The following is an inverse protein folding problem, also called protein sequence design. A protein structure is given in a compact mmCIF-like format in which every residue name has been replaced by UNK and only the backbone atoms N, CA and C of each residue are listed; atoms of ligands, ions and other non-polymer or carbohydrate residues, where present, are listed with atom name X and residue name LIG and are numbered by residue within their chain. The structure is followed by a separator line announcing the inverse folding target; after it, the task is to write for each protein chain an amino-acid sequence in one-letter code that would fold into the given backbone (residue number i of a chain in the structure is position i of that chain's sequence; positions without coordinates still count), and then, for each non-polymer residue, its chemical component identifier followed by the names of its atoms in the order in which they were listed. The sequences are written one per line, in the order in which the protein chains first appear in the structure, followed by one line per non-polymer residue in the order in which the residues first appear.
data_IF_844585251056
#
_entry.id   IF_844585251056
#
_cell.length_a   1.000
_cell.length_b   1.000
_cell.length_c   1.000
_cell.angle_alpha   90.00
_cell.angle_beta   90.00
_cell.angle_gamma   90.00
#
_symmetry.space_group_name_H-M   'P 1'
#
loop_
_entity.id
_entity.type
_entity.pdbx_description
1 polymer ?
#
# COMPACT_ATOMS: atom_id res chain seq x y z
N UNK A 1 13.90 17.62 5.20
CA UNK A 1 12.89 18.94 4.56
C UNK A 1 11.41 17.93 4.55
N UNK A 2 11.17 16.81 3.70
CA UNK A 2 9.55 16.50 3.78
C UNK A 2 8.81 16.17 5.09
N UNK A 3 9.96 15.42 5.96
CA UNK A 3 9.51 15.28 7.09
C UNK A 3 9.04 16.51 8.18
N UNK A 4 9.77 17.11 8.25
CA UNK A 4 10.03 18.24 9.21
C UNK A 4 8.32 18.65 8.20
N UNK A 5 8.29 19.37 7.44
CA UNK A 5 6.98 19.53 7.13
C UNK A 5 5.96 18.71 7.28
N UNK A 6 5.97 17.41 7.12
CA UNK A 6 5.09 16.48 7.74
C UNK A 6 4.35 16.90 9.27
N UNK A 7 5.82 16.72 10.02
CA UNK A 7 5.28 17.26 11.95
C UNK A 7 4.73 18.71 11.94
N UNK A 8 5.08 19.77 11.24
CA UNK A 8 4.31 21.37 11.04
C UNK A 8 3.29 20.82 10.97
N UNK A 9 2.83 19.99 9.98
CA UNK A 9 1.31 19.94 9.93
C UNK A 9 0.41 18.88 10.93
N UNK A 10 1.33 17.90 11.28
CA UNK A 10 0.99 17.32 11.93
C UNK A 10 -0.15 18.32 13.46
N UNK A 11 1.11 19.00 14.36
CA UNK A 11 1.11 20.00 15.05
C UNK A 11 -0.35 21.10 14.72
N UNK A 12 -0.18 21.74 13.53
CA UNK A 12 -0.83 22.61 12.96
C UNK A 12 -2.84 21.81 13.18
N UNK A 13 -2.56 20.35 12.61
CA UNK A 13 -3.92 20.28 12.78
C UNK A 13 -4.31 19.37 13.97
N UNK A 14 -3.58 19.02 15.26
CA UNK A 14 -3.66 18.93 16.60
C UNK A 14 -4.38 20.23 16.83
N UNK A 15 -3.62 21.11 16.70
CA UNK A 15 -4.33 22.82 17.43
C UNK A 15 -5.35 23.11 16.64
N UNK A 16 -6.17 22.61 15.60
CA UNK A 16 -7.23 22.86 14.92
C UNK A 16 -8.27 21.82 15.56
N UNK A 17 -7.78 20.79 16.40
CA UNK A 17 -8.59 20.01 16.58
C UNK A 17 -8.93 18.65 16.00
N UNK A 18 -8.28 17.90 15.36
CA UNK A 18 -8.14 17.10 14.72
C UNK A 18 -7.46 15.74 15.56
N UNK A 19 -8.32 15.10 16.47
CA UNK A 19 -7.95 14.33 17.63
C UNK A 19 -7.48 12.89 16.70
N UNK A 20 -8.14 12.00 16.03
CA UNK A 20 -7.55 11.41 15.16
C UNK A 20 -7.02 11.31 14.08
N UNK A 21 -5.75 10.93 13.29
CA UNK A 21 -4.93 10.85 12.20
C UNK A 21 -4.50 9.60 12.08
N UNK A 22 -4.08 8.84 10.90
CA UNK A 22 -3.27 8.29 10.36
C UNK A 22 -2.20 8.62 9.26
N UNK A 23 -1.27 8.75 8.96
CA UNK A 23 0.04 9.08 8.42
C UNK A 23 0.33 8.30 7.98
N UNK A 24 0.05 7.44 6.58
CA UNK A 24 0.90 7.00 5.77
C UNK A 24 2.13 7.28 4.87
N UNK A 25 3.32 6.90 5.20
CA UNK A 25 4.45 7.98 4.35
C UNK A 25 4.63 6.92 3.20
N UNK A 26 4.96 7.31 1.81
CA UNK A 26 5.24 7.21 0.39
C UNK A 26 6.42 7.90 0.50
N UNK A 27 7.13 6.82 -0.32
CA UNK A 27 8.87 7.19 -0.53
C UNK A 27 9.71 7.62 0.75
N UNK A 28 9.71 6.98 1.75
CA UNK A 28 10.70 7.13 2.34
C UNK A 28 12.10 6.58 2.21
N UNK A 29 12.44 5.83 1.50
CA UNK A 29 13.60 5.07 0.72
C UNK A 29 14.47 5.73 0.70
N UNK A 30 15.44 5.64 0.49
CA UNK A 30 16.73 5.99 -0.66
C UNK A 30 16.43 5.95 -2.12
N UNK A 31 16.06 4.54 -2.39
CA UNK A 31 15.53 4.55 -3.58
C UNK A 31 14.27 5.50 -4.59
N UNK A 32 13.63 5.63 -3.33
CA UNK A 32 12.37 6.20 -4.09
C UNK A 32 11.46 5.75 -4.37
N UNK A 33 10.12 5.84 -4.24
CA UNK A 33 9.06 4.93 -4.06
C UNK A 33 8.81 4.37 -5.78
N UNK A 34 8.92 3.31 -5.63
CA UNK A 34 8.43 1.88 -6.68
C UNK A 34 10.20 2.02 -7.31
N UNK A 35 11.12 1.63 -6.55
CA UNK A 35 12.14 1.89 -6.95
C UNK A 35 13.42 0.56 -6.02
N UNK A 36 13.88 0.08 -6.99
CA UNK A 36 14.89 -1.22 -6.11
C UNK A 36 14.31 -2.29 -5.25
N UNK A 37 12.77 -2.60 -5.25
CA UNK A 37 12.14 -3.26 -4.40
C UNK A 37 12.87 -4.86 -4.60
N UNK A 38 13.54 -5.65 -3.16
CA UNK A 38 13.03 -5.44 -1.52
C UNK A 38 13.76 -4.55 -1.01
N UNK A 39 15.04 -3.42 -1.71
CA UNK A 39 15.50 -2.81 -1.24
C UNK A 39 15.61 -1.68 -0.59
N UNK A 40 14.55 -1.41 0.53
CA UNK A 40 14.28 0.33 0.44
C UNK A 40 15.25 1.13 1.52
N UNK A 41 15.82 -0.34 2.45
CA UNK A 41 17.14 0.56 3.27
C UNK A 41 17.76 1.38 2.48
N UNK A 42 18.82 2.59 3.11
CA UNK A 42 18.20 3.42 3.93
C UNK A 42 17.06 3.92 3.63
N UNK A 43 16.69 4.93 4.87
CA UNK A 43 15.51 6.10 4.83
C UNK A 43 16.08 7.20 3.90
N UNK A 44 15.43 7.62 3.04
CA UNK A 44 15.73 8.82 2.31
C UNK A 44 16.79 10.30 2.88
N UNK A 45 18.04 10.22 1.96
CA UNK A 45 18.65 11.38 3.39
C UNK A 45 18.09 12.98 2.79
N UNK A 46 17.45 12.83 1.27
CA UNK A 46 17.35 14.22 0.57
C UNK A 46 15.93 14.69 1.81
N UNK A 47 15.15 13.48 1.87
CA UNK A 47 13.72 13.64 3.21
C UNK A 47 14.24 13.80 4.28
N UNK A 48 15.72 13.82 5.03
CA UNK A 48 16.01 13.96 6.18
C UNK A 48 17.09 12.48 6.84
N UNK A 49 16.90 11.79 6.14
CA UNK A 49 17.08 10.23 6.67
C UNK A 49 16.79 9.44 7.81
N UNK A 50 17.06 8.67 8.43
CA UNK A 50 16.65 8.12 9.82
C UNK A 50 16.32 9.15 10.73
N UNK A 51 17.13 10.36 10.92
CA UNK A 51 16.99 11.39 12.44
C UNK A 51 15.60 12.03 11.75
N UNK A 52 15.61 12.60 10.64
CA UNK A 52 13.94 13.20 10.26
C UNK A 52 12.81 12.54 10.48
N UNK A 53 13.05 11.38 9.94
CA UNK A 53 11.86 10.27 9.85
C UNK A 53 11.35 9.59 11.24
N UNK A 54 12.23 9.45 12.61
CA UNK A 54 12.49 9.18 13.60
C UNK A 54 11.36 9.97 14.39
N UNK A 55 11.98 11.74 14.19
CA UNK A 55 11.32 12.50 14.59
C UNK A 55 9.65 13.13 14.31
N UNK A 56 9.19 12.77 13.14
CA UNK A 56 8.50 12.47 12.22
C UNK A 56 7.29 11.55 13.08
N UNK A 57 7.88 10.23 13.07
CA UNK A 57 7.05 9.04 14.00
C UNK A 57 6.88 9.73 15.68
N UNK A 58 7.46 10.10 15.81
CA UNK A 58 7.64 10.78 17.70
C UNK A 58 6.47 12.12 17.46
N UNK A 59 6.44 12.86 16.59
CA UNK A 59 5.06 14.11 16.76
C UNK A 59 4.04 13.64 16.45
N UNK A 60 4.36 12.20 15.30
CA UNK A 60 2.76 11.97 15.34
C UNK A 60 1.93 11.19 16.63
N UNK A 61 2.91 10.79 17.59
CA UNK A 61 2.36 9.71 18.30
C UNK A 61 2.54 10.91 20.02
N UNK A 62 2.96 12.37 19.52
CA UNK A 62 2.95 13.56 20.75
C UNK A 62 1.75 13.76 20.16
N UNK A 63 1.35 14.07 19.17
CA UNK A 63 -0.16 14.48 18.84
C UNK A 63 -1.58 13.26 18.88
N UNK A 64 -0.89 12.44 19.29
CA UNK A 64 -1.83 10.93 19.65
C UNK A 64 -2.30 10.36 18.25
N UNK A 65 -1.08 11.26 17.24
CA UNK A 65 -1.62 9.99 16.01
C UNK A 65 -1.22 9.15 15.69
N UNK A 66 -1.44 8.01 14.60
CA UNK A 66 -0.38 6.72 14.23
C UNK A 66 0.12 7.29 12.88
N UNK A 67 1.01 6.23 12.52
CA UNK A 67 2.30 6.55 11.95
C UNK A 67 2.89 5.21 11.14
N UNK A 68 2.48 5.03 9.58
CA UNK A 68 3.11 4.06 9.12
C UNK A 68 3.45 4.48 7.76
N UNK A 69 4.27 3.16 7.27
CA UNK A 69 4.61 3.49 5.92
C UNK A 69 4.30 2.18 4.59
N UNK A 70 4.53 2.82 3.60
CA UNK A 70 4.60 2.22 2.40
C UNK A 70 5.42 1.16 2.00
N UNK A 71 5.67 0.00 1.74
CA UNK A 71 6.13 -0.71 1.49
C UNK A 71 5.90 -1.81 -0.10
N UNK A 72 6.72 -2.97 -0.45
CA UNK A 72 6.02 -3.44 -1.43
C UNK A 72 7.78 -4.66 -1.93
N UNK A 73 7.17 -5.90 -1.86
CA UNK A 73 7.84 -7.22 -1.47
C UNK A 73 7.63 -8.04 -2.81
N UNK A 74 6.87 -7.86 -3.88
CA UNK A 74 6.36 -8.72 -5.38
C UNK A 74 7.19 -7.98 -6.81
N UNK A 75 7.12 -7.08 -6.84
CA UNK A 75 8.45 -6.46 -7.63
C UNK A 75 9.66 -6.34 -7.50
N UNK A 76 9.97 -6.97 -8.20
CA UNK A 76 11.93 -7.81 -8.47
C UNK A 76 12.55 -6.66 -9.14
N UNK A 77 13.16 -5.82 -8.46
CA UNK A 77 13.75 -4.43 -9.59
C UNK A 77 15.18 -5.19 -10.17
N UNK A 78 15.57 -5.27 -11.10
CA UNK A 78 17.13 -6.00 -11.77
C UNK A 78 17.98 -5.20 -11.28
N UNK A 79 17.94 -3.62 -10.74
CA UNK A 79 18.39 -3.00 -10.36
C UNK A 79 18.92 -2.60 -8.77
N UNK A 80 17.96 -3.78 -8.17
CA UNK A 80 18.33 -4.00 -6.87
C UNK A 80 19.44 -4.45 -5.80
N UNK A 81 19.88 -4.05 -4.78
CA UNK A 81 21.03 -4.97 -4.98
C UNK A 81 20.87 -6.44 -4.78
N UNK A 82 19.64 -6.82 -3.95
CA UNK A 82 19.54 -8.34 -3.88
C UNK A 82 19.12 -9.01 -4.90
N UNK A 83 18.93 -8.45 -6.07
CA UNK A 83 18.36 -8.98 -7.34
C UNK A 83 19.18 -10.47 -7.57
N UNK A 84 18.91 -11.28 -7.65
CA UNK A 84 19.19 -12.75 -8.02
C UNK A 84 18.28 -13.56 -8.57
N UNK A 85 18.84 -14.11 -10.24
CA UNK A 85 17.78 -14.48 -10.66
C UNK A 85 17.05 -16.26 -9.77
N UNK A 86 17.87 -16.18 -8.72
CA UNK A 86 17.47 -17.59 -8.56
C UNK A 86 16.32 -17.07 -7.44
N UNK A 87 15.95 -16.03 -6.82
CA UNK A 87 14.95 -15.75 -6.42
C UNK A 87 13.52 -14.73 -6.93
N UNK A 88 13.37 -14.63 -8.17
CA UNK A 88 12.46 -14.67 -8.97
C UNK A 88 11.77 -16.13 -9.69
N UNK A 89 10.45 -15.69 -9.72
CA UNK A 89 9.48 -16.43 -10.13
C UNK A 89 9.81 -16.67 -11.42
N UNK A 90 10.11 -18.22 -11.64
CA UNK A 90 9.92 -18.82 -13.34
C UNK A 90 8.46 -19.13 -13.29
N UNK A 91 8.84 -19.35 -14.77
CA UNK A 91 7.68 -19.82 -15.85
C UNK A 91 7.30 -21.62 -16.00
N UNK A 92 6.57 -22.47 -16.28
CA UNK A 92 7.13 -24.08 -16.55
C UNK A 92 7.82 -23.94 -17.30
N UNK A 93 8.32 -23.32 -18.30
CA UNK A 93 9.19 -23.22 -19.39
C UNK A 93 10.71 -23.21 -18.94
N UNK A 94 11.08 -22.48 -17.95
CA UNK A 94 11.71 -22.15 -17.08
C UNK A 94 12.35 -20.90 -17.38
N UNK A 95 11.78 -20.09 -17.99
CA UNK A 95 11.98 -18.19 -18.48
C UNK A 95 11.49 -17.41 -17.13
N UNK A 96 11.99 -16.84 -16.76
CA UNK A 96 11.64 -15.31 -15.80
C UNK A 96 10.51 -14.09 -16.32
N UNK A 97 9.75 -13.90 -15.75
CA UNK A 97 8.42 -13.30 -16.48
C UNK A 97 8.98 -11.82 -16.20
N UNK A 98 8.91 -10.93 -16.99
CA UNK A 98 9.92 -9.30 -16.83
C UNK A 98 9.01 -8.56 -17.48
N UNK A 99 8.89 -7.23 -16.97
CA UNK A 99 8.29 -5.99 -17.33
C UNK A 99 8.62 -4.58 -16.74
N UNK A 100 8.52 -3.57 -17.19
CA UNK A 100 8.68 -2.32 -17.06
C UNK A 100 8.12 -1.91 -16.93
N UNK A 101 7.01 -1.17 -16.47
CA UNK A 101 5.85 -0.34 -15.59
C UNK A 101 6.85 0.87 -15.14
N UNK A 102 7.34 0.54 -14.06
CA UNK A 102 7.13 2.03 -13.22
C UNK A 102 8.87 2.63 -13.23
N UNK A 103 9.05 3.35 -12.73
CA UNK A 103 10.02 4.31 -12.76
C UNK A 103 11.32 4.04 -12.07
N UNK A 104 11.29 2.46 -11.34
CA UNK A 104 12.86 2.09 -11.24
C UNK A 104 13.17 1.23 -12.44
N UNK A 105 12.70 1.32 -13.50
CA UNK A 105 13.18 0.56 -14.63
C UNK A 105 12.74 -1.30 -14.26
N UNK A 106 13.32 -2.03 -15.78
CA UNK A 106 13.15 -3.15 -15.64
C UNK A 106 13.06 -4.55 -14.23
N UNK A 107 11.62 -4.98 -14.27
CA UNK A 107 11.48 -5.66 -12.60
C UNK A 107 11.21 -7.03 -13.50
N UNK A 108 11.11 -8.03 -12.25
CA UNK A 108 10.80 -9.32 -12.64
C UNK A 108 9.99 -9.64 -11.40
N UNK A 109 9.03 -10.63 -10.92
CA UNK A 109 8.67 -10.77 -9.85
C UNK A 109 9.32 -11.95 -8.73
N UNK A 110 9.50 -11.27 -7.71
CA UNK A 110 9.77 -11.68 -6.56
C UNK A 110 9.47 -13.21 -5.95
N UNK A 111 9.92 -14.18 -6.06
CA UNK A 111 8.85 -15.61 -5.25
C UNK A 111 8.22 -14.84 -4.13
N UNK A 112 7.00 -15.32 -3.70
CA UNK A 112 6.47 -15.09 -2.16
C UNK A 112 7.43 -15.52 -1.02
N UNK A 113 7.44 -16.55 -1.79
CA UNK A 113 8.21 -17.75 -0.63
C UNK A 113 9.74 -16.42 -0.05
N UNK A 114 10.01 -16.11 -0.86
CA UNK A 114 11.40 -15.13 -0.22
C UNK A 114 10.54 -13.82 0.66
N UNK A 115 9.21 -13.00 0.04
CA UNK A 115 8.90 -12.24 1.17
C UNK A 115 9.05 -12.07 2.32
N UNK A 116 8.82 -12.90 3.06
CA UNK A 116 8.98 -12.64 4.43
C UNK A 116 10.52 -12.72 5.14
N UNK A 117 11.19 -12.92 4.30
CA UNK A 117 12.82 -12.91 4.58
C UNK A 117 12.76 -10.98 4.68
N UNK A 118 12.66 -10.79 3.78
CA UNK A 118 13.16 -8.94 3.17
C UNK A 118 12.25 -8.16 3.81
N UNK A 119 10.66 -8.74 4.53
CA UNK A 119 9.72 -7.85 5.24
C UNK A 119 10.52 -7.71 6.94
N UNK A 120 10.99 -9.03 7.38
CA UNK A 120 11.76 -9.08 8.39
C UNK A 120 13.20 -8.35 8.28
N UNK A 121 13.62 -8.13 7.84
CA UNK A 121 15.22 -7.39 7.32
C UNK A 121 14.63 -6.08 7.16
N UNK A 122 13.85 -5.50 6.92
CA UNK A 122 13.49 -3.88 6.91
C UNK A 122 13.34 -3.26 8.01
N UNK A 123 11.81 -3.79 8.47
CA UNK A 123 11.19 -3.70 9.34
C UNK A 123 11.90 -3.95 10.82
N UNK A 124 12.93 -5.03 10.77
CA UNK A 124 14.00 -5.34 12.00
C UNK A 124 15.03 -3.96 11.82
N UNK A 125 15.32 -3.53 10.85
CA UNK A 125 16.30 -2.13 10.65
C UNK A 125 15.41 -0.83 10.51
N UNK A 126 14.44 -0.79 10.69
CA UNK A 126 13.46 0.65 10.91
C UNK A 126 13.15 0.43 12.52
N UNK A 127 12.96 -0.69 13.14
CA UNK A 127 12.93 -0.27 14.59
C UNK A 127 14.58 -0.62 15.28
N UNK A 128 15.68 -0.74 14.56
CA UNK A 128 16.94 -0.30 15.38
C UNK A 128 17.12 1.05 15.26
N UNK A 129 16.68 2.23 14.83
CA UNK A 129 16.31 3.12 14.52
C UNK A 129 15.85 3.81 15.56
N UNK A 130 15.12 3.35 16.39
CA UNK A 130 13.90 3.45 16.93
C UNK A 130 12.55 4.40 16.50
N UNK A 131 12.35 3.59 15.12
CA UNK A 131 10.95 4.31 14.69
C UNK A 131 10.24 3.26 15.03
N UNK A 132 9.21 3.96 16.02
CA UNK A 132 8.02 2.96 16.01
C UNK A 132 6.35 3.48 15.01
N UNK A 133 6.35 2.11 14.46
CA UNK A 133 5.15 2.13 13.22
C UNK A 133 3.88 1.34 14.06
N UNK A 134 2.97 2.05 13.50
CA UNK A 134 1.87 2.15 13.91
C UNK A 134 0.67 0.74 13.20
N UNK A 135 1.05 1.13 11.70
CA UNK A 135 0.50 0.44 10.45
C UNK A 135 1.91 0.43 9.43
N UNK A 136 1.58 -0.70 8.23
CA UNK A 136 2.76 -0.86 7.34
C UNK A 136 1.31 -1.20 6.01
N UNK A 137 1.26 -0.62 5.04
CA UNK A 137 0.79 -0.69 3.50
C UNK A 137 1.60 -1.77 2.62
N UNK A 138 1.39 -2.69 2.81
CA UNK A 138 2.32 -3.67 1.47
C UNK A 138 1.55 -3.88 0.62
N UNK A 139 1.52 -2.88 -0.58
CA UNK A 139 1.75 -3.15 -2.19
C UNK A 139 1.39 -3.98 -2.80
N UNK A 140 0.94 -4.11 -3.75
CA UNK A 140 0.24 -5.07 -4.84
C UNK A 140 -0.16 -6.46 -3.73
N UNK A 141 0.22 -6.61 -2.77
CA UNK A 141 -0.02 -8.09 -2.24
C UNK A 141 -1.75 -8.88 -2.57
N UNK A 142 -2.44 -7.72 -2.65
CA UNK A 142 -3.91 -7.96 -2.39
C UNK A 142 -4.69 -7.67 -3.90
N UNK A 143 -4.43 -7.10 -4.80
CA UNK A 143 -5.05 -6.51 -6.16
C UNK A 143 -4.80 -8.08 -6.82
N UNK A 144 -4.20 -8.35 -7.34
CA UNK A 144 -3.45 -9.18 -8.00
C UNK A 144 -4.00 -10.66 -7.60
N UNK A 145 -3.59 -11.62 -8.30
CA UNK A 145 -3.71 -12.73 -8.45
C UNK A 145 -2.52 -13.21 -7.85
N UNK A 146 -2.28 -14.29 -7.04
CA UNK A 146 -1.16 -14.97 -6.82
C UNK A 146 -0.80 -15.42 -7.54
N UNK A 147 0.92 -15.29 -7.57
CA UNK A 147 1.98 -15.86 -8.95
C UNK A 147 2.36 -17.44 -8.53
N UNK A 148 2.36 -17.83 -9.10
CA UNK A 148 2.95 -19.09 -9.65
C UNK A 148 4.39 -19.63 -9.57
N UNK A 149 5.22 -20.39 -8.94
CA UNK A 149 6.65 -20.19 -9.34
C UNK A 149 7.05 -21.80 -9.41
N UNK A 150 7.88 -22.22 -10.88
CA UNK A 150 8.16 -23.74 -11.59
C UNK A 150 10.05 -23.54 -10.88
N UNK A 151 10.46 -22.92 -10.14
CA UNK A 151 11.49 -22.67 -10.05
C UNK A 151 12.00 -23.90 -8.96
N UNK A 152 12.64 -25.37 -9.21
CA UNK A 152 12.76 -26.43 -8.28
C UNK A 152 13.29 -26.22 -6.77
N UNK A 153 13.84 -25.15 -6.76
CA UNK A 153 14.47 -24.86 -5.16
C UNK A 153 13.20 -24.33 -4.35
N UNK A 154 12.02 -23.54 -5.26
CA UNK A 154 11.09 -23.19 -4.40
C UNK A 154 10.10 -22.80 -4.88
N UNK A 155 9.68 -24.02 -5.49
CA UNK A 155 8.09 -24.39 -6.46
C UNK A 155 6.97 -23.57 -5.23
N UNK A 156 6.05 -22.91 -6.40
CA UNK A 156 5.02 -22.67 -5.66
C UNK A 156 4.14 -22.47 -6.33
N UNK A 157 2.74 -23.02 -5.39
CA UNK A 157 1.42 -22.60 -5.96
C UNK A 157 1.37 -21.39 -5.98
N UNK A 158 -0.21 -20.74 -6.71
CA UNK A 158 -0.88 -19.40 -6.20
C UNK A 158 -1.63 -19.54 -4.49
N UNK A 159 -1.96 -20.74 -4.22
CA UNK A 159 -2.55 -20.61 -2.64
C UNK A 159 -1.25 -20.28 -2.18
N UNK A 160 -0.29 -21.36 -1.99
CA UNK A 160 1.05 -21.41 -1.35
C UNK A 160 1.22 -19.67 -1.46
N UNK A 161 1.47 -18.78 -2.77
CA UNK A 161 1.63 -17.75 -2.40
C UNK A 161 0.88 -16.67 -1.66
N UNK A 162 -0.49 -16.98 -1.67
CA UNK A 162 -1.36 -16.48 -0.94
C UNK A 162 -1.29 -16.64 0.71
N UNK A 163 -0.56 -17.85 1.01
CA UNK A 163 0.22 -18.01 2.27
C UNK A 163 1.44 -17.59 3.17
N UNK A 164 2.35 -17.30 2.15
CA UNK A 164 3.47 -16.63 2.09
C UNK A 164 3.29 -14.89 2.24
N UNK A 165 2.37 -14.78 1.49
CA UNK A 165 1.38 -12.91 1.34
C UNK A 165 1.25 -12.67 3.12
N UNK A 166 0.51 -13.66 3.31
CA UNK A 166 -0.18 -13.44 4.83
C UNK A 166 0.58 -14.08 6.03
N UNK A 167 2.01 -14.70 5.99
CA UNK A 167 2.99 -14.77 6.59
C UNK A 167 2.93 -13.58 6.92
N UNK A 168 3.75 -12.32 5.90
CA UNK A 168 4.07 -11.30 6.13
C UNK A 168 3.28 -10.05 6.91
N UNK A 169 1.99 -10.27 6.38
CA UNK A 169 0.84 -9.43 7.14
C UNK A 169 0.69 -10.13 8.57
N UNK A 170 0.94 -11.42 9.06
CA UNK A 170 0.74 -11.71 10.43
C UNK A 170 2.39 -11.46 11.46
N UNK A 171 3.54 -11.35 10.52
CA UNK A 171 4.61 -11.05 10.86
C UNK A 171 4.53 -9.57 11.46
N UNK A 172 3.78 -8.69 10.75
CA UNK A 172 3.41 -7.09 10.90
C UNK A 172 2.72 -6.94 12.25
N UNK A 173 1.36 -7.88 12.26
CA UNK A 173 0.69 -8.12 13.76
C UNK A 173 1.58 -8.53 15.20
N UNK A 174 2.92 -9.37 14.59
CA UNK A 174 3.31 -9.79 15.86
C UNK A 174 4.10 -9.16 16.55
N UNK A 175 4.44 -8.00 15.48
CA UNK A 175 4.93 -6.78 16.19
C UNK A 175 4.14 -5.04 16.23
N UNK A 176 3.03 -5.99 16.33
CA UNK A 176 1.42 -4.44 17.10
C UNK A 176 2.04 -3.92 15.96
N UNK A 177 1.98 -4.00 14.61
CA UNK A 177 1.86 -3.00 13.11
C UNK A 177 0.90 -4.01 12.28
N UNK A 178 -0.23 -2.74 12.39
CA UNK A 178 -1.75 -2.68 11.53
C UNK A 178 -1.26 -2.86 9.77
N UNK A 179 -1.67 -4.48 9.70
CA UNK A 179 -1.29 -4.58 7.86
C UNK A 179 -2.51 -3.82 6.76
N UNK A 180 -1.69 -2.83 6.31
CA UNK A 180 -2.84 -2.47 4.94
C UNK A 180 -2.51 -2.79 3.67
N UNK A 181 -3.14 -2.92 2.91
CA UNK A 181 -2.81 -3.14 1.33
C UNK A 181 -3.65 -2.57 0.30
N UNK A 182 -3.60 -2.98 -1.09
CA UNK A 182 -3.78 -2.28 -2.30
C UNK A 182 -5.44 -2.28 -2.19
N UNK A 183 -6.06 -3.84 -2.40
CA UNK A 183 -6.90 -4.20 -2.79
C UNK A 183 -7.81 -5.21 -1.48
N UNK A 184 -9.17 -5.20 -1.38
CA UNK A 184 -10.00 -6.74 -0.46
C UNK A 184 -9.60 -7.92 -0.88
N UNK A 185 -9.17 -8.46 -0.44
CA UNK A 185 -9.08 -10.38 -1.05
C UNK A 185 -9.51 -10.90 0.60
N UNK A 186 -10.33 -12.08 0.15
CA UNK A 186 -10.72 -12.84 1.41
C UNK A 186 -9.41 -13.77 2.04
N UNK A 187 -8.93 -14.11 1.05
CA UNK A 187 -7.29 -14.75 2.10
C UNK A 187 -6.58 -13.68 3.01
N UNK A 188 -6.71 -12.04 2.62
CA UNK A 188 -5.95 -11.34 3.38
C UNK A 188 -7.01 -11.17 5.34
N UNK A 189 -8.24 -11.60 5.07
CA UNK A 189 -9.14 -10.50 5.80
C UNK A 189 -8.72 -10.76 7.17
N UNK A 190 -8.45 -12.05 7.69
CA UNK A 190 -7.57 -12.45 8.73
C UNK A 190 -6.41 -11.59 9.59
N UNK A 191 -5.76 -10.87 8.30
CA UNK A 191 -4.61 -10.01 8.95
C UNK A 191 -4.76 -8.53 8.72
N UNK A 192 -5.64 -8.47 7.84
CA UNK A 192 -5.63 -6.76 6.92
C UNK A 192 -6.46 -6.26 7.56
N UNK A 193 -6.37 -4.89 7.79
CA UNK A 193 -7.05 -3.75 8.76
C UNK A 193 -7.66 -3.00 7.58
N UNK A 194 -6.81 -2.80 6.85
CA UNK A 194 -7.79 -1.45 5.79
C UNK A 194 -6.71 -1.74 4.42
N UNK A 195 -7.74 -1.14 3.43
CA UNK A 195 -7.22 -1.40 1.94
C UNK A 195 -7.10 0.14 1.07
N UNK A 196 -6.44 0.19 0.12
CA UNK A 196 -6.65 1.66 -0.54
C UNK A 196 -8.10 1.69 -1.34
N UNK A 197 -7.86 0.78 -1.89
CA UNK A 197 -9.04 0.24 -2.67
C UNK A 197 -10.31 -0.94 -2.32
N UNK A 198 -11.72 -0.17 -2.52
CA UNK A 198 -13.02 -1.17 -2.70
C UNK A 198 -13.06 -1.79 -4.14
N UNK A 199 -13.83 -3.12 -4.20
CA UNK A 199 -13.86 -3.81 -5.28
C UNK A 199 -15.30 -3.43 -6.36
N UNK A 200 -15.41 -1.98 -5.85
CA UNK A 200 -16.45 -0.99 -6.59
C UNK A 200 -16.14 -0.68 -8.19
N UNK A 201 -15.07 -0.38 -8.68
CA UNK A 201 -14.64 0.03 -9.76
C UNK A 201 -15.09 -0.95 -10.95
N UNK A 202 -14.69 -1.79 -10.36
CA UNK A 202 -15.42 -2.67 -12.08
C UNK A 202 -16.73 -3.22 -11.62
N UNK A 203 -17.20 -2.71 -10.93
CA UNK A 203 -18.90 -2.87 -10.66
C UNK A 203 -19.74 -1.64 -10.93
N UNK A 204 -18.96 -0.47 -11.38
CA UNK A 204 -19.59 0.40 -11.68
C UNK A 204 -18.88 0.98 -13.21
N UNK A 205 -19.40 0.31 -13.99
CA UNK A 205 -18.83 0.53 -15.27
C UNK A 205 -19.64 1.71 -15.68
N UNK A 206 -18.88 2.39 -16.01
CA UNK A 206 -18.99 3.93 -16.88
C UNK A 206 -20.35 4.27 -17.75
N UNK A 207 -20.39 5.06 -17.18
CA UNK A 207 -21.88 5.19 -17.67
C UNK A 207 -22.28 5.29 -19.33
N UNK A 208 -23.06 4.38 -19.88
CA UNK A 208 -23.19 4.37 -21.41
C UNK A 208 -22.71 3.02 -21.89
N UNK A 209 -21.64 2.06 -20.99
CA UNK A 209 -21.09 0.79 -21.07
C UNK A 209 -22.25 -0.37 -20.96
N UNK A 210 -22.31 -0.96 -21.98
CA UNK A 210 -23.08 -2.46 -21.73
C UNK A 210 -23.29 -2.90 -20.27
N UNK A 211 -24.03 -3.37 -19.07
CA UNK A 211 -23.65 -4.46 -18.20
C UNK A 211 -23.70 -5.86 -18.79
N UNK A 212 -22.56 -6.48 -17.90
CA UNK A 212 -22.52 -8.03 -18.60
C UNK A 212 -23.00 -8.69 -17.32
N UNK A 213 -24.70 -9.06 -17.17
CA UNK A 213 -24.87 -9.85 -15.77
C UNK A 213 -25.33 -8.25 -14.95
N UNK A 214 -25.38 -9.09 -13.56
CA UNK A 214 -25.61 -8.03 -12.26
C UNK A 214 -24.76 -8.56 -11.74
N UNK A 215 -23.64 -7.36 -11.02
CA UNK A 215 -23.13 -7.46 -9.81
C UNK A 215 -23.01 -7.80 -8.73
N UNK A 216 -22.65 -9.13 -7.92
CA UNK A 216 -23.26 -9.47 -6.70
C UNK A 216 -22.01 -8.64 -5.97
N UNK A 217 -21.72 -8.65 -5.22
CA UNK A 217 -21.14 -7.72 -4.14
C UNK A 217 -20.71 -8.93 -3.00
N UNK A 218 -20.49 -9.99 -3.08
CA UNK A 218 -20.03 -11.29 -2.26
C UNK A 218 -19.29 -10.98 -1.32
N UNK A 219 -18.62 -10.19 -1.59
CA UNK A 219 -17.41 -10.00 -0.47
C UNK A 219 -17.73 -9.24 0.64
N UNK A 220 -18.61 -7.71 0.24
CA UNK A 220 -19.23 -6.91 1.49
C UNK A 220 -20.10 -7.50 1.80
N UNK A 221 -21.11 -8.52 1.37
CA UNK A 221 -21.74 -9.18 1.87
C UNK A 221 -21.17 -10.01 3.26
N UNK A 222 -20.49 -10.61 3.09
CA UNK A 222 -19.62 -11.41 4.23
C UNK A 222 -19.17 -10.55 5.30
N UNK A 223 -18.06 -9.77 4.65
CA UNK A 223 -16.40 -8.85 5.12
C UNK A 223 -16.52 -7.50 5.48
N UNK A 224 -18.06 -7.09 5.01
CA UNK A 224 -18.04 -5.44 5.18
C UNK A 224 -17.57 -5.10 6.86
N UNK A 225 -17.71 -5.70 7.43
CA UNK A 225 -17.33 -4.76 8.76
C UNK A 225 -15.50 -5.54 9.41
N UNK A 226 -14.78 -6.21 8.46
CA UNK A 226 -13.53 -6.60 8.54
C UNK A 226 -12.75 -5.98 8.05
N UNK A 227 -12.72 -4.97 7.45
CA UNK A 227 -12.12 -4.13 6.55
C UNK A 227 -12.45 -3.10 6.53
N UNK A 228 -11.16 -1.98 7.13
CA UNK A 228 -12.13 -0.90 6.58
C UNK A 228 -11.33 -0.37 4.93
N UNK A 229 -12.58 -0.19 4.36
CA UNK A 229 -12.83 0.04 2.98
C UNK A 229 -13.03 1.74 2.10
N UNK A 230 -12.13 2.64 1.83
CA UNK A 230 -12.13 3.42 1.58
C UNK A 230 -13.53 3.69 0.25
N UNK A 231 -13.97 4.96 0.19
CA UNK A 231 -14.66 5.06 -1.00
C UNK A 231 -14.27 6.86 -1.72
N UNK A 232 -13.88 6.74 -2.56
CA UNK A 232 -13.44 7.76 -3.32
C UNK A 232 -14.66 8.61 -3.65
N UNK A 233 -14.78 10.09 -2.70
CA UNK A 233 -15.61 10.97 -2.90
C UNK A 233 -15.57 11.95 -4.17
N UNK A 234 -14.58 11.68 -4.75
CA UNK A 234 -14.76 12.55 -5.91
C UNK A 234 -15.07 11.85 -7.64
N UNK A 235 -15.62 10.60 -7.42
CA UNK A 235 -16.23 10.25 -8.51
C UNK A 235 -17.75 10.20 -8.06
N UNK A 236 -18.20 10.85 -7.10
CA UNK A 236 -19.81 10.37 -6.88
C UNK A 236 -20.16 11.70 -7.85
N UNK A 237 -19.53 12.41 -8.56
CA UNK A 237 -20.32 13.14 -9.26
C UNK A 237 -20.14 12.54 -11.29
N UNK A 238 -19.49 11.11 -11.20
CA UNK A 238 -19.07 10.77 -11.87
C UNK A 238 -20.63 9.57 -12.21
N UNK A 239 -21.01 8.82 -11.19
CA UNK A 239 -21.56 7.53 -11.46
C UNK A 239 -22.60 8.21 -10.16
N UNK A 240 -23.95 8.40 -10.37
CA UNK A 240 -25.25 9.12 -9.97
C UNK A 240 -25.46 7.31 -8.70
N UNK A 241 -25.33 6.55 -8.67
CA UNK A 241 -25.09 5.36 -7.06
C UNK A 241 -23.80 5.32 -6.34
N UNK A 242 -22.79 6.37 -6.80
CA UNK A 242 -21.84 5.80 -6.50
C UNK A 242 -21.68 6.03 -4.79
N UNK A 243 -22.21 7.05 -4.34
CA UNK A 243 -22.51 7.46 -2.74
C UNK A 243 -23.24 6.46 -2.82
N UNK A 244 -24.66 5.98 -2.89
CA UNK A 244 -25.50 5.09 -2.62
C UNK A 244 -24.80 3.46 -2.43
N UNK A 245 -23.63 3.29 -2.79
CA UNK A 245 -23.28 2.09 -2.94
C UNK A 245 -22.37 2.13 -1.47
N UNK A 246 -21.66 3.15 -1.81
CA UNK A 246 -20.49 3.48 -0.41
C UNK A 246 -21.15 3.39 0.94
N UNK A 247 -22.18 3.99 0.92
CA UNK A 247 -23.09 3.59 2.15
C UNK A 247 -23.91 2.26 2.57
N UNK A 248 -24.05 1.59 1.29
CA UNK A 248 -24.73 0.22 1.13
C UNK A 248 -23.79 -0.47 1.35
N UNK A 249 -22.63 -0.67 1.55
CA UNK A 249 -20.88 -1.31 1.62
C UNK A 249 -20.22 -1.35 2.68
N UNK A 250 -20.56 0.25 3.59
CA UNK A 250 -20.10 0.35 4.73
C UNK A 250 -18.93 1.14 4.51
N UNK A 251 -18.43 1.78 3.37
CA UNK A 251 -17.31 2.21 3.04
C UNK A 251 -16.97 3.58 3.77
N UNK A 252 -15.70 3.73 3.85
CA UNK A 252 -15.36 5.05 4.61
C UNK A 252 -14.98 5.79 3.58
N UNK A 253 -15.48 7.23 3.42
CA UNK A 253 -15.36 8.43 2.56
C UNK A 253 -13.76 9.02 2.53
N UNK A 254 -13.70 8.75 1.01
CA UNK A 254 -12.39 9.55 1.03
C UNK A 254 -12.23 10.21 0.07
N UNK A 255 -11.57 11.13 0.64
CA UNK A 255 -11.37 12.76 -0.40
C UNK A 255 -10.34 12.77 -0.56
N UNK A 256 -9.99 12.90 -2.41
CA UNK A 256 -9.16 13.33 -2.59
C UNK A 256 -8.65 14.75 -3.48
N UNK A 257 -8.00 15.87 -2.32
CA UNK A 257 -8.96 16.93 -2.94
C UNK A 257 -6.96 17.21 -3.83
N UNK A 258 -7.04 17.79 -5.13
CA UNK A 258 -5.85 18.47 -5.21
C UNK A 258 -4.71 17.29 -5.76
N UNK A 259 -5.60 15.85 -6.12
CA UNK A 259 -4.95 14.65 -6.68
C UNK A 259 -3.41 14.53 -6.80
N UNK A 260 -2.47 14.20 -6.13
CA UNK A 260 -0.99 14.59 -6.36
C UNK A 260 -1.14 12.88 -7.46
N UNK A 261 -2.00 12.23 -8.25
CA UNK A 261 -2.03 11.68 -9.53
C UNK A 261 -1.88 11.90 -10.40
N UNK A 262 -0.14 11.54 -11.24
CA UNK A 262 -0.08 11.83 -12.65
C UNK A 262 -1.38 11.57 -13.44
N UNK A 263 -1.60 12.64 -14.21
CA UNK A 263 -2.90 12.20 -15.22
C UNK A 263 -2.57 11.18 -16.16
N UNK A 264 -3.23 10.97 -16.47
CA UNK A 264 -3.43 9.59 -17.66
C UNK A 264 -1.90 9.92 -18.53
N UNK A 265 -1.39 11.12 -18.67
CA UNK A 265 -0.71 11.25 -19.71
C UNK A 265 0.59 11.37 -18.65
N UNK A 266 1.17 10.96 -17.55
CA UNK A 266 2.09 11.12 -16.71
C UNK A 266 2.27 12.05 -16.30
N UNK A 267 1.75 13.10 -16.50
CA UNK A 267 2.27 14.94 -16.19
C UNK A 267 1.44 15.32 -14.68
N UNK A 268 2.31 15.80 -13.60
CA UNK A 268 1.77 15.96 -12.58
C UNK A 268 1.32 17.32 -13.11
N UNK A 269 -0.37 17.11 -12.14
CA UNK A 269 -0.66 18.99 -11.89
C UNK A 269 0.07 19.71 -11.45
N UNK A 270 0.73 20.88 -11.80
CA UNK A 270 1.01 21.82 -11.13
C UNK A 270 0.63 22.81 -10.03
N UNK A 271 -0.26 22.70 -10.13
CA UNK A 271 -1.55 23.17 -9.51
C UNK A 271 -1.71 22.54 -7.98
N UNK A 272 -0.89 21.23 -7.61
CA UNK A 272 -0.65 20.46 -6.90
C UNK A 272 0.20 21.43 -5.80
N UNK A 273 -0.56 22.22 -4.48
CA UNK A 273 0.11 22.46 -3.62
C UNK A 273 0.64 21.76 -2.68
N UNK A 274 1.46 21.90 -2.30
CA UNK A 274 2.37 20.61 -1.42
C UNK A 274 1.64 20.21 0.03
N UNK A 275 0.34 20.82 0.54
CA UNK A 275 -0.38 20.89 1.15
C UNK A 275 -1.70 19.94 0.79
N UNK A 276 -1.57 19.05 -0.23
CA UNK A 276 -2.72 18.66 -0.59
C UNK A 276 -2.57 17.00 0.47
N UNK A 277 -3.68 16.78 1.60
CA UNK A 277 -3.39 16.11 2.12
C UNK A 277 -4.51 14.85 2.21
N UNK A 278 -4.85 13.15 2.26
CA UNK A 278 -5.58 12.25 2.21
C UNK A 278 -5.90 11.84 3.45
N UNK A 279 -6.65 13.22 4.44
CA UNK A 279 -7.09 12.62 6.03
C UNK A 279 -8.22 11.73 5.97
N UNK A 280 -7.68 10.63 6.91
CA UNK A 280 -8.63 9.75 7.05
C UNK A 280 -9.08 9.95 8.35
N UNK A 281 -10.44 10.96 8.38
CA UNK A 281 -10.62 11.35 9.74
C UNK A 281 -11.45 9.60 9.94
N UNK A 282 -10.94 8.91 10.92
CA UNK A 282 -11.61 7.73 11.45
C UNK A 282 -12.46 8.40 12.79
N UNK A 283 -13.89 7.81 12.68
CA UNK A 283 -15.21 8.49 13.80
C UNK A 283 -14.34 7.54 15.18
#
# INVERSE_FOLDING_TARGET
AQCLVGSEMCIRDSEQGVEKLYLHLDGWAQPGYDNQHPDYLPACKEAGGWEDMKELADTMHECGYMFGIHDQYRDFYKAAPSFDENYACRLPDGSIPEHQRWAGGPQSYLCATQAPYYVKRNFTEIKKHGIRLDGAYLDVFTCNEGDECDNPEHRMTRRECYEFRGRCFEYLLSQGILPSSEEVSDWAVPSLVFCHYAPYDFMMKKPGTPKEGVPVPLYNLVYHDCVIQPWMMDKVSEAEDYMLYALLNGGAPYLIRDAAYPNIDGAFDDNVTPVSYTHLTLP
#
